data_IF_665621872707
#
_entry.id   IF_665621872707
#
_cell.length_a   1.000
_cell.length_b   1.000
_cell.length_c   1.000
_cell.angle_alpha   90.00
_cell.angle_beta   90.00
_cell.angle_gamma   90.00
#
_symmetry.space_group_name_H-M   'P 1'
#
loop_
_entity.id
_entity.type
_entity.pdbx_description
1 polymer ?
#
# COMPACT_ATOMS: atom_id res chain seq x y z
N UNK A 1 19.31 28.78 -1.09
CA UNK A 1 18.10 28.40 -0.19
C UNK A 1 17.76 27.18 -1.09
N UNK A 2 17.82 26.04 -0.72
CA UNK A 2 17.85 25.44 -1.33
C UNK A 2 16.74 23.97 -0.45
N UNK A 3 15.40 23.80 -0.88
CA UNK A 3 14.47 23.14 -0.94
C UNK A 3 13.78 22.72 -1.76
N UNK A 4 13.51 21.94 -2.68
CA UNK A 4 12.84 21.51 -3.60
C UNK A 4 12.26 19.77 -2.90
N UNK A 5 11.11 20.02 -2.30
CA UNK A 5 10.57 19.09 -1.89
C UNK A 5 9.61 18.13 -2.76
N UNK A 6 9.77 18.16 -3.68
CA UNK A 6 8.98 17.38 -5.21
C UNK A 6 10.06 16.08 -5.78
N UNK A 7 11.14 16.59 -5.27
CA UNK A 7 12.00 15.66 -5.93
C UNK A 7 12.02 14.18 -5.40
N UNK A 8 11.56 14.04 -3.95
CA UNK A 8 11.30 12.67 -3.20
C UNK A 8 9.75 11.93 -3.16
N UNK A 9 9.08 12.58 -3.48
CA UNK A 9 7.54 12.44 -3.51
C UNK A 9 7.32 11.85 -4.23
N UNK A 10 8.06 12.20 -5.85
CA UNK A 10 7.52 11.30 -7.17
C UNK A 10 9.03 10.28 -7.85
N UNK A 11 9.73 9.98 -6.88
CA UNK A 11 11.50 9.32 -7.11
C UNK A 11 10.73 8.14 -7.62
N UNK A 12 11.72 7.77 -8.48
CA UNK A 12 12.11 6.46 -9.08
C UNK A 12 11.97 5.27 -7.99
N UNK A 13 11.96 5.14 -6.77
CA UNK A 13 11.54 4.45 -5.66
C UNK A 13 9.85 4.58 -5.91
N UNK A 14 9.17 5.44 -6.30
CA UNK A 14 7.86 5.61 -6.36
C UNK A 14 7.44 4.70 -7.28
N UNK A 15 7.93 5.13 -8.54
CA UNK A 15 7.85 4.25 -9.44
C UNK A 15 8.36 2.96 -9.58
N UNK A 16 8.92 2.19 -9.36
CA UNK A 16 9.84 0.99 -8.84
C UNK A 16 8.76 0.12 -7.90
N UNK A 17 7.34 1.24 -6.98
CA UNK A 17 6.44 0.18 -5.85
C UNK A 17 5.37 0.05 -6.63
N UNK A 18 5.17 -0.67 -7.66
CA UNK A 18 3.93 -0.96 -8.46
C UNK A 18 4.49 -2.57 -8.97
N UNK A 19 5.55 -2.73 -9.28
CA UNK A 19 6.61 -4.11 -9.67
C UNK A 19 7.40 -4.96 -8.66
N UNK A 20 7.17 -4.10 -6.89
CA UNK A 20 8.09 -4.35 -5.72
C UNK A 20 7.09 -5.47 -4.96
N UNK A 21 7.56 -6.64 -4.44
CA UNK A 21 7.22 -7.47 -3.89
C UNK A 21 6.34 -6.97 -2.66
N UNK A 22 5.80 -5.65 -2.15
CA UNK A 22 6.01 -4.86 -0.86
C UNK A 22 4.28 -5.05 -0.44
N UNK A 23 3.80 -5.16 0.66
CA UNK A 23 2.61 -4.72 1.47
C UNK A 23 1.64 -3.83 0.51
N UNK A 24 0.61 -3.88 0.09
CA UNK A 24 0.01 -2.70 -0.94
C UNK A 24 0.22 -2.98 -2.28
N UNK A 25 0.17 -4.31 -2.67
CA UNK A 25 0.56 -4.70 -3.88
C UNK A 25 -0.85 -4.96 -4.73
N UNK A 26 -0.84 -3.99 -6.02
CA UNK A 26 -2.07 -4.00 -6.91
C UNK A 26 -2.32 -5.46 -7.66
N UNK A 27 -3.64 -6.07 -6.82
CA UNK A 27 -3.73 -7.36 -8.10
C UNK A 27 -5.35 -7.03 -8.78
N UNK A 28 -5.55 -7.90 -9.05
CA UNK A 28 -6.84 -8.68 -9.81
C UNK A 28 -7.03 -10.19 -10.69
N UNK A 29 -8.47 -10.31 -10.05
CA UNK A 29 -8.56 -11.86 -11.18
C UNK A 29 -8.20 -11.90 -12.57
N UNK A 30 -7.44 -13.11 -13.08
CA UNK A 30 -6.96 -12.60 -14.35
C UNK A 30 -7.79 -12.56 -15.56
N UNK A 31 -9.30 -13.43 -15.31
CA UNK A 31 -10.23 -13.49 -15.61
C UNK A 31 -10.80 -12.02 -16.18
N UNK A 32 -11.11 -10.97 -15.20
CA UNK A 32 -11.77 -10.22 -14.81
C UNK A 32 -10.87 -8.75 -14.31
N UNK A 33 -9.46 -8.55 -15.28
CA UNK A 33 -8.39 -7.76 -14.91
C UNK A 33 -9.04 -6.26 -13.75
N UNK A 34 -9.79 -5.90 -14.69
CA UNK A 34 -10.38 -4.90 -13.99
C UNK A 34 -11.01 -4.68 -12.35
N UNK A 35 -11.33 -5.81 -11.99
CA UNK A 35 -11.96 -5.47 -10.94
C UNK A 35 -10.43 -5.53 -9.93
N UNK A 36 -9.93 -4.36 -9.52
CA UNK A 36 -8.41 -4.05 -8.84
C UNK A 36 -8.75 -3.88 -7.53
N UNK A 37 -7.82 -4.04 -6.16
CA UNK A 37 -7.68 -3.90 -5.05
C UNK A 37 -6.09 -4.57 -4.99
N UNK A 38 -5.93 -4.01 -3.60
CA UNK A 38 -4.68 -4.20 -2.52
C UNK A 38 -4.64 -5.48 -2.00
N UNK A 39 -3.29 -5.80 -1.70
CA UNK A 39 -2.61 -6.83 -0.88
C UNK A 39 -2.27 -5.94 0.34
N UNK A 40 -2.61 -7.04 1.29
CA UNK A 40 -1.92 -6.73 2.80
C UNK A 40 -0.85 -7.12 3.05
N UNK A 41 -0.36 -8.68 3.70
CA UNK A 41 0.93 -8.99 3.87
C UNK A 41 0.81 -10.12 3.06
N UNK A 42 2.31 -10.72 2.98
CA UNK A 42 2.80 -11.72 3.06
C UNK A 42 3.20 -12.99 3.92
N UNK A 43 2.43 -14.27 4.26
CA UNK A 43 2.14 -15.14 5.23
C UNK A 43 2.70 -16.57 4.52
N UNK A 44 3.18 -16.83 5.32
CA UNK A 44 3.66 -18.38 5.30
C UNK A 44 2.49 -19.26 6.07
N UNK A 45 2.40 -20.12 5.12
CA UNK A 45 0.81 -20.83 5.35
C UNK A 45 0.52 -21.78 6.45
N UNK A 46 1.92 -22.37 7.06
CA UNK A 46 2.24 -23.62 7.81
C UNK A 46 3.52 -23.25 8.68
N UNK A 47 3.12 -23.53 9.80
CA UNK A 47 4.46 -23.76 10.93
C UNK A 47 5.27 -24.88 10.59
N UNK A 48 5.32 -26.08 9.64
CA UNK A 48 5.81 -26.84 9.23
C UNK A 48 7.18 -26.35 7.96
N UNK A 49 8.32 -26.62 8.55
CA UNK A 49 9.61 -26.46 7.83
C UNK A 49 9.35 -27.22 6.45
N UNK A 50 8.97 -28.07 5.88
CA UNK A 50 8.25 -28.93 4.96
C UNK A 50 7.36 -27.77 4.06
N UNK A 51 6.65 -27.19 4.37
CA UNK A 51 5.64 -26.27 3.69
C UNK A 51 6.21 -25.06 3.75
N UNK A 52 6.59 -24.59 2.16
CA UNK A 52 7.20 -23.87 1.68
C UNK A 52 6.13 -22.81 0.87
N UNK A 53 4.76 -22.65 0.81
CA UNK A 53 3.88 -22.36 0.58
C UNK A 53 4.01 -20.79 1.15
N UNK A 54 3.63 -19.77 0.14
CA UNK A 54 3.57 -18.47 0.76
C UNK A 54 2.10 -17.93 0.03
N UNK A 55 1.41 -17.41 1.38
CA UNK A 55 0.19 -16.83 0.82
C UNK A 55 0.12 -15.05 0.88
N UNK A 56 -0.68 -14.20 0.43
CA UNK A 56 -1.07 -13.16 0.11
C UNK A 56 -2.36 -13.00 0.50
N UNK A 57 -2.61 -12.09 1.94
CA UNK A 57 -4.04 -11.75 2.32
C UNK A 57 -4.22 -10.39 1.51
N UNK A 58 -5.87 -10.64 1.26
CA UNK A 58 -6.61 -9.85 0.56
C UNK A 58 -8.23 -9.78 0.76
N UNK A 59 -8.89 -8.79 0.32
CA UNK A 59 -10.08 -9.15 0.80
C UNK A 59 -10.59 -10.70 -0.33
N UNK A 60 -11.82 -10.81 0.29
CA UNK A 60 -12.48 -11.90 -0.65
C UNK A 60 -13.08 -11.22 -1.82
N UNK A 61 -13.78 -10.34 -1.82
CA UNK A 61 -14.28 -9.35 -3.06
C UNK A 61 -13.16 -8.63 -4.04
N UNK A 62 -11.91 -8.63 -3.61
CA UNK A 62 -11.02 -8.61 -4.60
C UNK A 62 -10.45 -9.96 -5.58
N UNK A 63 -10.43 -11.04 -4.40
CA UNK A 63 -9.84 -12.26 -5.45
C UNK A 63 -11.25 -12.83 -6.10
N UNK A 64 -12.74 -12.49 -5.48
CA UNK A 64 -13.35 -13.03 -6.10
C UNK A 64 -14.69 -12.17 -6.48
N UNK A 65 -14.73 -11.23 -7.04
CA UNK A 65 -15.91 -9.40 -6.96
C UNK A 65 -17.29 -10.55 -7.24
N UNK A 66 -17.81 -9.78 -6.25
CA UNK A 66 -19.05 -10.43 -6.22
C UNK A 66 -20.49 -9.92 -7.66
N UNK A 67 -20.05 -9.36 -8.63
CA UNK A 67 -20.90 -8.84 -9.62
C UNK A 67 -20.41 -10.08 -10.31
N UNK A 68 -19.24 -11.23 -10.43
CA UNK A 68 -19.00 -12.10 -11.17
C UNK A 68 -19.40 -13.29 -10.61
N UNK A 69 -19.09 -13.51 -9.29
CA UNK A 69 -18.83 -14.79 -8.34
C UNK A 69 -19.80 -14.53 -6.92
N UNK A 70 -20.31 -15.77 -7.13
CA UNK A 70 -21.55 -16.00 -6.18
C UNK A 70 -21.02 -15.78 -4.68
N UNK A 71 -21.57 -14.99 -3.62
CA UNK A 71 -21.14 -15.34 -2.46
C UNK A 71 -21.00 -16.73 -1.49
N UNK A 72 -19.88 -17.41 -1.54
CA UNK A 72 -19.94 -18.45 -1.15
C UNK A 72 -18.18 -18.62 -1.27
N UNK A 73 -17.87 -19.81 0.11
CA UNK A 73 -16.72 -20.27 0.55
C UNK A 73 -15.99 -21.18 -0.26
N UNK A 74 -14.81 -20.62 -1.25
CA UNK A 74 -13.97 -21.01 -2.09
C UNK A 74 -12.65 -21.62 -1.47
N UNK A 75 -11.99 -22.96 -1.80
CA UNK A 75 -11.16 -23.16 -1.62
C UNK A 75 -10.04 -24.09 -2.41
N UNK A 76 -9.58 -23.65 -3.24
CA UNK A 76 -8.72 -24.59 -4.41
C UNK A 76 -8.39 -25.66 -4.02
N UNK A 77 -8.14 -26.96 -4.77
CA UNK A 77 -8.16 -28.34 -4.51
C UNK A 77 -7.96 -28.77 -5.90
N UNK A 78 -6.48 -29.05 -6.02
CA UNK A 78 -5.78 -29.66 -7.09
C UNK A 78 -7.10 -31.12 -8.12
N UNK A 79 -6.87 -30.57 -8.91
CA UNK A 79 -7.66 -31.81 -9.71
C UNK A 79 -9.47 -31.93 -9.74
N UNK A 80 -10.30 -31.16 -8.57
CA UNK A 80 -11.26 -30.77 -8.51
C UNK A 80 -11.48 -29.55 -9.27
N UNK A 81 -11.14 -28.33 -9.24
CA UNK A 81 -11.76 -26.97 -9.32
C UNK A 81 -10.85 -26.32 -10.02
N UNK A 82 -10.51 -25.79 -11.52
CA UNK A 82 -10.26 -24.93 -11.89
C UNK A 82 -9.48 -24.17 -11.54
N UNK A 83 -8.27 -23.68 -11.85
CA UNK A 83 -7.27 -22.64 -10.79
C UNK A 83 -7.95 -21.00 -11.03
N UNK A 84 -8.14 -20.21 -10.26
CA UNK A 84 -8.49 -19.26 -10.34
C UNK A 84 -7.49 -17.91 -10.23
N UNK A 85 -6.43 -17.68 -11.13
CA UNK A 85 -5.45 -16.79 -11.24
C UNK A 85 -5.33 -15.32 -10.73
N UNK A 86 -4.58 -14.82 -10.49
CA UNK A 86 -4.41 -13.74 -10.06
C UNK A 86 -3.18 -13.34 -10.35
N UNK A 87 -3.56 -11.65 -11.36
CA UNK A 87 -2.27 -10.81 -11.96
C UNK A 87 -2.30 -9.73 -10.80
N UNK A 88 -0.49 -9.46 -11.00
CA UNK A 88 -0.22 -8.05 -10.13
C UNK A 88 -0.62 -7.14 -11.79
N UNK A 89 -0.91 -6.37 -10.91
CA UNK A 89 -1.48 -4.67 -11.99
C UNK A 89 -2.86 -5.62 -12.21
N UNK A 90 -3.75 -4.80 -11.90
CA UNK A 90 -4.74 -5.44 -12.92
C UNK A 90 -4.41 -4.15 -14.29
N UNK A 91 -5.76 -4.11 -14.98
CA UNK A 91 -5.45 -3.55 -16.50
C UNK A 91 -5.32 -1.98 -15.73
N UNK A 92 -6.38 -1.45 -15.41
CA UNK A 92 -5.78 -0.04 -14.90
C UNK A 92 -4.69 0.61 -13.95
N UNK A 93 -4.42 -0.38 -13.20
CA UNK A 93 -3.38 -0.05 -12.36
C UNK A 93 -2.15 -0.04 -13.16
N UNK A 94 -1.93 -0.87 -14.21
CA UNK A 94 -0.12 -1.53 -15.03
C UNK A 94 -0.40 -0.09 -15.83
N UNK A 95 -2.04 0.54 -16.39
CA UNK A 95 -1.91 1.43 -17.38
C UNK A 95 -1.35 2.67 -16.88
N UNK A 96 -1.45 3.18 -15.63
CA UNK A 96 -1.47 4.44 -14.63
C UNK A 96 -0.01 4.33 -14.27
N UNK A 97 0.52 2.76 -13.95
CA UNK A 97 2.20 2.94 -13.75
C UNK A 97 2.74 3.21 -14.67
N UNK A 98 2.72 2.78 -16.00
CA UNK A 98 3.39 2.68 -17.02
C UNK A 98 2.84 4.48 -17.67
N UNK A 99 2.40 5.16 -17.40
CA UNK A 99 1.90 6.66 -17.40
C UNK A 99 2.73 7.17 -16.77
N UNK A 100 2.63 6.99 -15.70
CA UNK A 100 3.65 7.33 -13.94
C UNK A 100 4.88 7.62 -14.51
N UNK A 101 5.35 6.41 -15.07
CA UNK A 101 6.80 6.36 -15.60
C UNK A 101 7.07 7.46 -16.88
N UNK A 102 6.28 7.30 -17.71
CA UNK A 102 6.19 8.81 -18.65
C UNK A 102 5.69 10.01 -18.14
N UNK A 103 5.09 10.07 -17.26
CA UNK A 103 4.92 11.63 -16.97
C UNK A 103 5.83 11.94 -16.10
N UNK A 104 6.85 10.95 -15.62
CA UNK A 104 7.91 11.76 -14.58
C UNK A 104 9.43 12.02 -15.82
N UNK A 105 9.70 11.19 -16.72
CA UNK A 105 10.12 11.35 -17.67
C UNK A 105 9.96 12.75 -18.46
N UNK A 106 8.53 12.96 -19.08
CA UNK A 106 8.24 14.13 -19.48
C UNK A 106 8.53 15.69 -18.27
N UNK A 107 8.08 14.98 -17.13
CA UNK A 107 8.32 16.20 -16.39
C UNK A 107 10.28 16.19 -15.75
N UNK A 108 10.88 15.31 -15.96
CA UNK A 108 12.73 15.25 -16.23
C UNK A 108 12.75 16.19 -17.43
N UNK A 109 12.39 16.13 -18.23
CA UNK A 109 12.99 16.91 -20.15
C UNK A 109 12.12 18.27 -19.82
N UNK A 110 11.47 18.55 -19.01
CA UNK A 110 10.78 19.72 -19.47
C UNK A 110 11.61 20.78 -18.28
N UNK A 111 12.08 19.94 -17.07
CA UNK A 111 12.70 20.68 -16.33
C UNK A 111 14.47 21.06 -16.97
N UNK A 112 14.64 20.00 -17.53
CA UNK A 112 16.17 20.25 -18.07
C UNK A 112 16.04 21.55 -19.41
N UNK A 113 14.74 21.44 -19.93
CA UNK A 113 14.49 22.52 -21.26
C UNK A 113 14.67 23.96 -20.93
N UNK A 114 13.54 24.23 -18.89
CA UNK A 114 13.68 25.06 -18.56
C UNK A 114 15.17 25.64 -17.31
N UNK A 115 16.10 24.47 -17.27
CA UNK A 115 17.64 24.91 -16.96
C UNK A 115 18.32 25.21 -17.92
N UNK A 116 18.38 24.74 -19.19
CA UNK A 116 19.23 25.25 -20.35
C UNK A 116 18.84 26.49 -20.84
N UNK A 117 17.64 27.15 -20.68
CA UNK A 117 16.86 27.99 -20.79
C UNK A 117 17.81 29.25 -19.85
N UNK A 118 17.72 29.00 -18.41
CA UNK A 118 17.96 29.68 -17.70
C UNK A 118 19.87 30.01 -17.65
N UNK A 119 20.22 28.94 -18.36
CA UNK A 119 21.67 28.55 -18.55
C UNK A 119 22.21 29.90 -19.34
N UNK A 120 21.29 29.68 -20.49
CA UNK A 120 21.86 30.80 -21.34
C UNK A 120 22.00 32.63 -20.96
N UNK A 121 21.10 32.52 -20.41
CA UNK A 121 20.95 33.93 -19.47
C UNK A 121 22.38 33.84 -18.35
N UNK A 122 23.50 33.17 -17.76
CA UNK A 122 24.65 33.15 -17.18
C UNK A 122 25.26 33.72 -18.36
N UNK A 123 26.49 34.27 -17.93
CA UNK A 123 27.29 35.25 -18.54
C UNK A 123 28.25 33.79 -18.82
N UNK A 124 29.20 33.81 -20.17
CA UNK A 124 30.27 32.82 -20.54
C UNK A 124 31.45 32.85 -19.45
N UNK A 125 31.91 32.22 -19.16
CA UNK A 125 32.78 31.57 -18.01
C UNK A 125 34.16 32.88 -17.95
N UNK A 126 34.84 33.40 -17.14
CA UNK A 126 35.90 34.38 -17.14
C UNK A 126 36.67 34.19 -15.98
N UNK A 127 37.70 34.49 -16.33
CA UNK A 127 39.14 33.86 -14.71
C UNK A 127 38.79 35.11 -13.96
N UNK A 128 38.31 35.81 -13.90
CA UNK A 128 37.58 36.76 -12.54
C UNK A 128 36.21 37.23 -12.05
N UNK A 129 35.34 36.24 -12.85
CA UNK A 129 34.15 36.36 -12.41
C UNK A 129 33.35 36.28 -10.77
N UNK A 130 32.33 36.61 -10.49
CA UNK A 130 31.87 36.79 -9.57
C UNK A 130 31.53 35.31 -8.55
N UNK A 131 32.08 35.26 -7.60
CA UNK A 131 32.12 33.66 -6.92
C UNK A 131 29.89 32.86 -7.49
N UNK A 132 29.27 34.09 -7.07
CA UNK A 132 27.98 33.91 -7.12
C UNK A 132 27.66 33.81 -8.84
N UNK A 133 28.03 33.66 -9.92
CA UNK A 133 28.06 33.65 -11.39
C UNK A 133 28.20 31.60 -11.40
N UNK A 134 29.68 31.81 -10.87
CA UNK A 134 30.16 30.42 -11.00
C UNK A 134 29.36 29.43 -10.29
N UNK A 135 28.71 29.76 -9.16
CA UNK A 135 27.66 28.59 -8.64
C UNK A 135 26.93 28.37 -9.20
N UNK A 136 25.80 29.53 -9.65
CA UNK A 136 24.82 29.52 -10.19
C UNK A 136 24.71 28.04 -11.23
N UNK A 137 26.16 28.71 -12.36
CA UNK A 137 26.73 27.33 -13.45
C UNK A 137 26.55 26.14 -13.14
N UNK A 138 27.52 26.19 -11.98
CA UNK A 138 27.51 24.86 -11.31
C UNK A 138 26.10 24.11 -10.87
N UNK A 139 25.50 25.22 -9.87
CA UNK A 139 24.13 24.14 -9.98
C UNK A 139 23.14 23.99 -10.96
N UNK A 140 23.15 24.88 -12.15
CA UNK A 140 22.54 24.52 -13.16
C UNK A 140 22.79 23.29 -14.13
N UNK A 141 24.06 23.20 -14.03
CA UNK A 141 24.52 22.14 -14.79
C UNK A 141 24.52 20.73 -13.95
N UNK A 142 24.60 20.71 -12.50
CA UNK A 142 24.60 19.44 -11.35
C UNK A 142 22.70 19.25 -11.57
N UNK A 143 21.68 20.11 -11.87
CA UNK A 143 20.37 19.99 -11.83
C UNK A 143 20.42 19.08 -13.68
N UNK A 144 20.94 19.66 -14.52
CA UNK A 144 20.45 19.14 -15.90
C UNK A 144 21.02 17.70 -15.79
N UNK A 145 22.51 17.23 -15.53
CA UNK A 145 22.91 16.44 -15.23
C UNK A 145 22.24 15.13 -14.31
N UNK A 146 21.69 15.56 -12.76
CA UNK A 146 21.00 14.99 -12.48
C UNK A 146 19.30 14.45 -12.69
N UNK A 147 19.02 15.27 -13.73
CA UNK A 147 17.95 14.58 -14.66
C UNK A 147 18.05 13.63 -15.64
N UNK A 148 19.09 13.74 -16.33
CA UNK A 148 19.57 12.99 -17.31
C UNK A 148 19.41 11.97 -16.82
N UNK A 149 20.42 11.54 -15.50
CA UNK A 149 20.54 9.91 -14.84
C UNK A 149 19.22 9.34 -14.87
N UNK A 150 18.06 10.36 -14.09
CA UNK A 150 16.80 10.25 -13.48
C UNK A 150 15.85 9.56 -15.18
N UNK A 151 16.28 10.19 -16.12
CA UNK A 151 15.62 9.99 -17.42
C UNK A 151 16.15 8.61 -17.74
N UNK A 152 17.03 8.52 -17.48
CA UNK A 152 17.97 7.27 -18.19
C UNK A 152 17.39 6.21 -17.30
N UNK A 153 17.57 6.15 -15.69
CA UNK A 153 16.95 5.31 -14.58
C UNK A 153 15.42 4.57 -15.20
N UNK A 154 14.50 6.01 -15.28
CA UNK A 154 13.54 5.46 -15.76
C UNK A 154 13.28 5.01 -17.15
N UNK A 155 13.61 5.22 -18.58
CA UNK A 155 13.68 4.32 -19.17
C UNK A 155 13.82 3.09 -19.12
N UNK A 156 14.84 2.61 -18.29
CA UNK A 156 14.98 1.39 -18.14
C UNK A 156 14.21 0.70 -17.68
N UNK A 157 13.71 1.44 -16.73
CA UNK A 157 12.62 0.83 -15.49
C UNK A 157 11.35 0.88 -16.98
N UNK A 158 11.24 1.48 -17.59
CA UNK A 158 10.43 1.76 -18.66
C UNK A 158 10.22 0.53 -19.60
N UNK A 159 11.31 0.20 -19.81
CA UNK A 159 11.80 -1.15 -21.24
C UNK A 159 11.50 -2.10 -20.28
N UNK A 160 11.96 -2.39 -19.04
CA UNK A 160 11.50 -3.67 -18.25
C UNK A 160 10.59 -3.99 -18.28
N UNK A 161 9.81 -2.95 -17.79
CA UNK A 161 8.04 -3.43 -17.49
C UNK A 161 7.26 -2.85 -18.63
N UNK A 162 7.05 -2.43 -19.70
CA UNK A 162 6.66 -3.01 -20.55
C UNK A 162 7.19 -4.18 -21.72
N UNK A 163 8.44 -4.97 -21.65
CA UNK A 163 8.67 -6.28 -21.83
C UNK A 163 8.26 -7.27 -20.92
N UNK A 164 8.01 -7.18 -19.90
CA UNK A 164 7.76 -8.31 -18.81
C UNK A 164 6.39 -7.99 -18.21
N UNK A 165 5.39 -6.82 -18.08
CA UNK A 165 4.21 -6.77 -17.83
C UNK A 165 3.33 -6.31 -18.74
N UNK A 166 3.46 -6.22 -19.87
CA UNK A 166 2.22 -5.86 -20.84
C UNK A 166 1.12 -6.63 -21.50
N UNK A 167 1.65 -7.60 -21.27
CA UNK A 167 0.51 -9.21 -21.56
C UNK A 167 0.06 -9.38 -20.24
N UNK A 168 -1.23 -9.49 -19.61
CA UNK A 168 -1.83 -9.87 -18.37
C UNK A 168 -1.40 -11.11 -17.84
N UNK A 169 -1.21 -12.36 -19.22
CA UNK A 169 -0.30 -13.61 -18.54
C UNK A 169 0.52 -13.44 -18.54
N UNK A 170 1.63 -12.31 -18.65
CA UNK A 170 2.95 -12.06 -17.69
C UNK A 170 2.77 -12.15 -16.75
N UNK A 171 1.81 -11.39 -16.05
CA UNK A 171 1.56 -10.85 -15.18
C UNK A 171 1.19 -11.67 -14.27
N UNK A 172 0.70 -12.35 -14.41
CA UNK A 172 -0.06 -13.84 -13.20
C UNK A 172 1.31 -14.12 -12.33
N UNK A 173 0.75 -14.59 -11.21
CA UNK A 173 1.76 -14.27 -9.82
C UNK A 173 1.38 -15.57 -8.76
N UNK A 174 0.37 -16.24 -9.15
CA UNK A 174 -0.54 -16.83 -8.09
C UNK A 174 -1.92 -16.56 -8.53
N UNK A 175 -3.13 -17.81 -7.08
CA UNK A 175 -3.91 -17.72 -7.83
C UNK A 175 -4.75 -17.94 -6.48
N UNK A 176 -5.80 -18.18 -6.60
CA UNK A 176 -7.17 -18.31 -4.95
C UNK A 176 -6.76 -19.15 -4.61
N UNK A 177 -6.11 -19.44 -3.30
CA UNK A 177 -5.60 -21.07 -2.35
C UNK A 177 -7.07 -20.92 -1.68
N UNK A 178 -7.82 -19.45 -1.01
CA UNK A 178 -8.77 -19.89 -0.86
C UNK A 178 -9.79 -18.21 -0.69
N UNK A 179 -11.28 -18.34 -1.14
CA UNK A 179 -12.33 -17.07 -0.93
C UNK A 179 -13.05 -17.49 0.56
N UNK A 180 -12.70 -16.90 1.58
CA UNK A 180 -13.68 -16.90 2.19
C UNK A 180 -15.29 -16.28 2.13
N UNK A 181 -16.38 -16.76 2.39
CA UNK A 181 -17.64 -15.96 2.37
C UNK A 181 -17.76 -15.30 2.96
N UNK A 182 -18.27 -14.24 2.30
CA UNK A 182 -18.17 -12.12 2.87
C UNK A 182 -19.37 -12.74 4.32
N UNK A 183 -19.50 -12.61 5.38
CA UNK A 183 -20.27 -12.70 6.83
C UNK A 183 -20.29 -12.45 7.60
N UNK A 184 -20.95 -12.29 8.76
CA UNK A 184 -20.68 -11.71 9.97
C UNK A 184 -20.60 -13.19 9.99
N UNK A 185 -18.85 -13.09 11.19
CA UNK A 185 -18.57 -14.44 11.76
C UNK A 185 -18.61 -14.77 13.24
N UNK A 186 -18.27 -15.52 13.67
CA UNK A 186 -17.74 -15.52 15.26
C UNK A 186 -17.13 -13.99 15.81
N UNK A 187 -17.54 -13.45 17.18
CA UNK A 187 -17.57 -12.31 17.23
C UNK A 187 -18.31 -11.38 16.80
N UNK A 188 -18.77 -11.33 15.99
CA UNK A 188 -20.10 -10.44 15.22
C UNK A 188 -19.13 -9.77 13.95
N UNK A 189 -17.62 -9.86 13.93
CA UNK A 189 -16.86 -9.08 12.82
C UNK A 189 -17.30 -9.59 11.20
N UNK A 190 -17.77 -8.73 10.75
CA UNK A 190 -17.35 -9.12 9.22
C UNK A 190 -16.20 -9.44 8.44
N UNK A 191 -16.56 -10.49 8.13
CA UNK A 191 -15.25 -11.36 7.48
C UNK A 191 -15.04 -11.02 5.74
N UNK A 192 -13.97 -10.60 5.20
CA UNK A 192 -13.64 -10.34 3.78
C UNK A 192 -12.39 -10.72 3.60
N UNK A 193 -11.94 -11.69 3.22
CA UNK A 193 -10.61 -11.63 3.13
C UNK A 193 -10.39 -13.20 2.76
N UNK A 194 -9.57 -13.27 2.19
CA UNK A 194 -9.17 -14.38 1.08
C UNK A 194 -7.36 -14.34 1.21
N UNK A 195 -6.70 -15.80 0.67
CA UNK A 195 -5.27 -15.92 0.32
C UNK A 195 -5.09 -16.39 -0.76
N UNK A 196 -4.31 -15.43 -1.85
CA UNK A 196 -3.77 -15.93 -2.78
C UNK A 196 -2.32 -16.40 -2.61
N UNK A 197 -2.00 -17.86 -2.87
CA UNK A 197 -0.94 -18.32 -3.27
C UNK A 197 0.04 -17.98 -4.27
N UNK A 198 0.97 -17.64 -3.65
CA UNK A 198 1.72 -17.57 -4.83
C UNK A 198 2.13 -18.40 -5.31
N UNK A 199 2.54 -18.26 -6.73
CA UNK A 199 3.71 -19.52 -7.47
C UNK A 199 5.11 -19.71 -7.00
N UNK A 200 5.55 -20.65 -7.12
CA UNK A 200 6.82 -20.69 -6.42
C UNK A 200 8.25 -19.98 -6.97
N UNK A 201 8.04 -19.25 -8.66
CA UNK A 201 9.29 -18.83 -9.51
C UNK A 201 8.34 -17.03 -9.10
N UNK A 202 7.52 -16.92 -8.69
CA UNK A 202 7.19 -15.36 -8.51
C UNK A 202 7.79 -14.54 -7.15
N UNK A 203 8.13 -15.32 -6.29
CA UNK A 203 8.84 -14.20 -5.47
C UNK A 203 10.40 -15.11 -5.42
N UNK A 204 11.73 -14.18 -5.26
CA UNK A 204 12.64 -14.00 -5.39
C UNK A 204 13.34 -13.88 -3.53
N UNK A 205 13.11 -15.24 -2.70
CA UNK A 205 13.61 -14.68 -1.84
C UNK A 205 14.49 -14.39 -1.09
N UNK A 206 15.54 -14.20 -1.58
CA UNK A 206 17.10 -13.65 -1.60
C UNK A 206 16.83 -12.21 -1.98
N UNK A 207 16.06 -11.74 -2.77
CA UNK A 207 15.46 -10.38 -2.79
C UNK A 207 14.19 -10.02 -2.02
N UNK A 208 13.41 -10.62 -1.50
CA UNK A 208 12.57 -10.42 -0.65
C UNK A 208 13.02 -9.63 0.70
N UNK A 209 12.53 -8.38 0.44
CA UNK A 209 13.15 -7.37 1.69
C UNK A 209 12.34 -7.74 2.92
N UNK A 210 11.18 -8.63 3.08
CA UNK A 210 10.36 -9.10 3.85
C UNK A 210 8.99 -8.05 3.73
N UNK A 211 7.92 -8.47 4.71
CA UNK A 211 6.93 -7.41 5.01
C UNK A 211 7.25 -6.46 5.62
N UNK A 212 7.56 -5.43 4.61
CA UNK A 212 7.91 -4.05 4.94
C UNK A 212 6.69 -2.95 4.42
N UNK A 213 6.37 -2.39 4.89
CA UNK A 213 5.29 -1.34 4.27
C UNK A 213 6.03 -0.40 3.99
N UNK A 214 5.67 0.56 2.74
CA UNK A 214 6.05 1.93 2.16
C UNK A 214 5.12 2.99 2.56
N UNK A 215 5.87 3.75 3.40
CA UNK A 215 5.09 4.72 3.94
C UNK A 215 5.47 6.30 3.20
N UNK A 216 6.24 5.93 2.09
CA UNK A 216 6.88 7.27 1.81
C UNK A 216 5.90 7.81 0.04
N UNK A 217 6.62 8.06 -0.79
CA UNK A 217 5.62 8.26 -2.11
C UNK A 217 4.76 9.86 -1.95
N UNK A 218 3.69 9.46 -2.01
CA UNK A 218 2.32 11.12 -1.74
C UNK A 218 3.08 11.50 -0.43
N UNK A 219 3.27 11.37 0.39
CA UNK A 219 4.08 11.64 1.84
C UNK A 219 5.31 11.83 2.07
N UNK A 220 5.54 12.98 3.27
CA UNK A 220 7.18 13.35 3.38
C UNK A 220 7.69 12.91 4.70
N UNK A 221 8.94 12.53 4.88
CA UNK A 221 9.68 12.66 6.20
C UNK A 221 8.80 13.18 7.65
N UNK A 222 8.42 14.53 6.89
CA UNK A 222 7.85 15.47 8.20
C UNK A 222 6.23 14.94 8.27
N UNK A 223 5.37 14.70 7.09
CA UNK A 223 4.03 14.03 7.37
C UNK A 223 4.02 12.99 8.35
N UNK A 224 4.97 11.76 8.24
CA UNK A 224 5.28 10.64 9.21
C UNK A 224 5.67 11.22 10.52
N UNK A 225 6.09 12.52 10.66
CA UNK A 225 6.98 12.61 12.46
C UNK A 225 5.13 13.31 12.40
N UNK A 226 4.67 14.32 12.06
CA UNK A 226 3.76 14.80 12.53
C UNK A 226 2.62 14.11 12.85
N UNK A 227 1.94 12.96 12.34
CA UNK A 227 0.82 12.91 12.34
C UNK A 227 0.84 10.83 12.89
N UNK A 228 2.32 10.13 12.84
CA UNK A 228 2.78 9.22 13.64
C UNK A 228 3.49 9.74 15.21
N UNK A 229 3.95 10.67 15.21
CA UNK A 229 4.37 11.19 16.60
C UNK A 229 3.81 12.41 17.11
N UNK A 230 2.68 12.72 16.85
CA UNK A 230 2.09 14.19 17.30
C UNK A 230 2.54 15.08 18.43
N UNK A 231 2.64 14.16 19.40
CA UNK A 231 2.77 14.67 20.78
C UNK A 231 4.54 15.29 21.27
N UNK A 232 4.23 16.10 22.33
CA UNK A 232 5.78 16.29 22.30
C UNK A 232 6.30 15.47 22.74
N UNK A 233 6.06 14.63 23.70
CA UNK A 233 6.67 13.39 24.48
C UNK A 233 6.84 12.43 23.28
N UNK A 234 5.85 11.99 22.39
CA UNK A 234 6.04 11.36 21.38
C UNK A 234 7.35 11.64 20.81
N UNK A 235 7.92 12.42 20.53
CA UNK A 235 9.00 12.71 19.51
C UNK A 235 10.29 12.36 20.07
N UNK A 236 10.57 12.15 21.41
CA UNK A 236 11.47 11.35 22.07
C UNK A 236 11.64 9.78 21.27
N UNK A 237 10.66 9.44 20.96
CA UNK A 237 10.45 7.60 20.43
C UNK A 237 10.70 7.91 18.70
N UNK A 238 10.60 8.88 18.10
CA UNK A 238 10.63 9.00 16.89
C UNK A 238 11.74 8.89 16.07
N UNK A 239 11.40 7.67 15.14
CA UNK A 239 12.28 6.97 14.36
C UNK A 239 11.65 6.88 13.10
N UNK A 240 12.80 7.44 11.74
CA UNK A 240 12.27 7.49 10.73
C UNK A 240 12.66 6.21 9.74
N UNK A 241 12.08 5.29 9.32
CA UNK A 241 12.44 3.84 8.98
C UNK A 241 13.12 4.14 7.44
N UNK A 242 14.21 3.78 7.36
CA UNK A 242 14.87 3.34 6.64
C UNK A 242 14.50 3.60 5.23
N UNK A 243 14.64 4.54 3.88
CA UNK A 243 14.43 4.27 2.85
C UNK A 243 12.65 4.34 2.96
N UNK A 244 12.29 4.91 3.85
CA UNK A 244 10.59 5.02 4.77
C UNK A 244 10.04 3.64 4.16
N UNK A 245 10.41 2.45 4.52
CA UNK A 245 10.02 1.50 4.61
C UNK A 245 10.08 0.72 6.29
N UNK A 246 9.09 0.96 6.78
CA UNK A 246 8.28 0.47 7.50
C UNK A 246 8.40 -1.37 8.28
N UNK A 247 8.67 -1.93 9.03
CA UNK A 247 8.93 -3.40 9.01
C UNK A 247 7.83 -3.53 9.82
N UNK A 248 6.85 -4.91 9.17
CA UNK A 248 5.65 -5.35 9.76
C UNK A 248 5.90 -5.54 10.96
N UNK A 249 5.46 -6.39 11.70
CA UNK A 249 5.68 -7.44 12.95
C UNK A 249 4.29 -7.71 13.98
N UNK A 250 4.23 -8.47 14.36
CA UNK A 250 2.73 -8.94 15.18
C UNK A 250 1.59 -8.13 14.82
N UNK A 251 0.69 -8.24 15.72
CA UNK A 251 -0.39 -6.99 15.75
C UNK A 251 -0.77 -6.61 17.25
N UNK A 252 -2.14 -6.02 17.31
CA UNK A 252 -2.26 -4.71 17.82
C UNK A 252 -3.60 -6.12 18.50
N UNK A 253 -3.61 -6.28 19.92
CA UNK A 253 -4.60 -6.97 20.19
C UNK A 253 -5.48 -6.37 20.68
N UNK A 254 -6.82 -7.41 20.99
CA UNK A 254 -8.13 -6.44 21.17
C UNK A 254 -8.54 -5.45 22.32
N UNK A 255 -7.47 -5.86 23.65
CA UNK A 255 -7.52 -4.99 24.67
C UNK A 255 -7.27 -3.48 24.39
N UNK A 256 -5.72 -3.47 23.91
CA UNK A 256 -5.29 -1.96 23.11
C UNK A 256 -5.90 -1.04 22.10
N UNK A 257 -7.16 -2.28 20.92
CA UNK A 257 -7.57 -1.72 19.77
C UNK A 257 -9.13 -0.84 20.69
N UNK A 258 -9.47 -1.47 21.79
CA UNK A 258 -10.76 -1.14 22.39
C UNK A 258 -10.43 0.01 23.36
N UNK A 259 -8.88 0.40 23.51
CA UNK A 259 -8.85 1.27 24.56
C UNK A 259 -7.14 1.80 24.30
N UNK A 260 -7.04 2.41 23.36
CA UNK A 260 -6.15 2.91 22.63
C UNK A 260 -5.23 3.81 23.93
N UNK A 261 -3.87 4.07 23.97
CA UNK A 261 -3.08 4.95 25.03
C UNK A 261 -2.19 5.93 23.93
N UNK A 262 -2.20 5.85 22.68
CA UNK A 262 -1.68 7.36 22.37
C UNK A 262 -2.74 8.56 22.02
N UNK A 263 -2.10 9.70 22.03
CA UNK A 263 -2.71 10.59 21.78
C UNK A 263 -2.70 11.19 20.85
N UNK A 264 -3.67 11.40 19.34
CA UNK A 264 -3.48 12.35 18.47
C UNK A 264 -3.28 13.38 17.94
N UNK A 265 -3.30 14.17 17.26
CA UNK A 265 -2.97 15.69 16.77
C UNK A 265 -3.76 16.07 17.24
N UNK A 266 -5.40 15.87 17.90
CA UNK A 266 -6.26 16.52 18.50
C UNK A 266 -6.20 16.19 20.35
N UNK A 267 -5.35 15.91 20.90
CA UNK A 267 -5.24 15.68 22.45
C UNK A 267 -6.31 14.09 22.82
N UNK A 268 -6.83 13.54 21.39
CA UNK A 268 -7.58 12.26 21.67
C UNK A 268 -7.22 11.42 21.56
N UNK A 269 -7.56 9.85 22.44
CA UNK A 269 -6.93 8.44 22.61
C UNK A 269 -7.51 7.70 21.11
N UNK A 270 -6.18 6.90 20.40
CA UNK A 270 -6.74 6.56 19.72
C UNK A 270 -4.74 5.83 19.27
N UNK A 271 -5.36 4.71 18.34
CA UNK A 271 -3.99 4.46 17.44
C UNK A 271 -4.04 4.90 16.07
N UNK A 272 -2.75 5.39 16.22
CA UNK A 272 -2.58 6.36 14.86
C UNK A 272 -1.89 5.42 13.54
N UNK A 273 -2.46 4.98 12.91
CA UNK A 273 -2.61 4.24 11.55
C UNK A 273 -1.84 4.89 10.10
N UNK A 274 -1.29 3.91 9.95
CA UNK A 274 -0.80 4.46 8.28
C UNK A 274 -1.26 3.21 7.18
N UNK A 275 -1.25 3.61 6.17
CA UNK A 275 -1.78 1.98 5.10
C UNK A 275 -0.74 3.03 4.09
N UNK A 276 -0.34 1.76 3.02
CA UNK A 276 -0.12 2.50 1.55
C UNK A 276 -0.91 1.06 0.67
N UNK A 277 -2.03 2.79 -0.08
CA UNK A 277 -3.23 1.67 -1.28
C UNK A 277 -3.07 1.72 -2.37
N UNK A 278 -3.20 0.98 -3.17
CA UNK A 278 -3.34 1.21 -4.82
C UNK A 278 -3.89 2.10 -5.14
N UNK A 279 -4.95 3.08 -4.68
CA UNK A 279 -5.78 4.08 -5.17
C UNK A 279 -5.33 5.28 -4.49
N UNK A 280 -4.97 5.41 -2.97
CA UNK A 280 -5.07 6.50 -2.26
C UNK A 280 -3.12 6.41 -2.08
N UNK A 281 -2.54 5.84 -1.85
CA UNK A 281 -0.62 5.44 -1.63
C UNK A 281 -0.67 5.84 -0.35
N UNK A 282 -0.14 6.33 0.33
CA UNK A 282 0.31 6.36 1.54
C UNK A 282 -0.99 7.80 2.31
N UNK A 283 -1.43 6.92 3.59
CA UNK A 283 -2.59 7.78 3.59
C UNK A 283 -2.38 7.65 5.91
N UNK A 284 -2.29 8.42 6.12
CA UNK A 284 -2.55 8.33 7.93
C UNK A 284 -3.90 8.73 8.41
N UNK A 285 -4.38 7.95 9.23
CA UNK A 285 -5.49 7.96 10.11
C UNK A 285 -5.50 7.48 11.64
N UNK A 286 -6.25 7.38 12.32
CA UNK A 286 -6.80 6.98 13.97
C UNK A 286 -8.03 6.05 13.62
N UNK A 287 -7.83 5.04 14.98
CA UNK A 287 -8.44 4.03 15.39
C UNK A 287 -9.02 4.58 17.07
N UNK A 288 -10.04 4.83 17.06
CA UNK A 288 -10.58 5.23 18.40
C UNK A 288 -11.16 4.31 19.42
N UNK A 289 -11.06 3.24 18.85
CA UNK A 289 -12.29 1.88 18.93
C UNK A 289 -13.37 2.06 18.94
N UNK A 290 -14.31 2.67 17.73
CA UNK A 290 -15.42 2.66 17.43
C UNK A 290 -15.59 2.39 16.65
N UNK A 291 -16.74 1.08 16.60
CA UNK A 291 -17.67 0.05 16.30
C UNK A 291 -18.80 0.52 15.09
N UNK A 292 -18.63 -0.03 14.16
CA UNK A 292 -19.69 0.18 13.29
C UNK A 292 -20.47 -1.30 13.55
N UNK A 293 -21.81 -1.32 13.35
CA UNK A 293 -22.79 -1.79 14.16
C UNK A 293 -23.81 -2.18 12.97
N UNK A 294 -23.85 -1.64 11.53
CA UNK A 294 -24.57 -1.99 10.35
C UNK A 294 -24.24 -1.45 9.75
N UNK A 295 -24.22 -2.31 8.49
CA UNK A 295 -23.93 -1.97 7.42
C UNK A 295 -24.57 -2.87 6.13
N UNK A 296 -25.21 -2.08 5.34
CA UNK A 296 -26.16 -3.05 4.28
C UNK A 296 -25.21 -3.04 2.80
N UNK A 297 -25.02 -4.62 2.61
CA UNK A 297 -23.67 -4.79 1.21
C UNK A 297 -24.81 -5.22 0.64
N UNK A 298 -25.93 -4.31 -0.41
CA UNK A 298 -26.69 -4.78 -1.30
C UNK A 298 -25.78 -5.36 -2.56
N UNK A 299 -24.53 -4.68 -2.94
CA UNK A 299 -24.01 -5.13 -4.26
C UNK A 299 -23.58 -6.71 -3.55
N UNK A 300 -23.23 -7.17 -2.59
CA UNK A 300 -22.86 -8.58 -2.32
C UNK A 300 -24.31 -9.40 -2.06
N UNK A 301 -25.37 -9.21 -2.37
CA UNK A 301 -26.47 -9.64 -1.71
C UNK A 301 -27.02 -10.04 -0.34
N UNK A 302 -25.86 -9.46 0.53
CA UNK A 302 -26.08 -9.45 1.82
C UNK A 302 -27.14 -8.57 2.62
N UNK A 303 -28.35 -8.87 2.74
CA UNK A 303 -29.31 -8.11 3.23
C UNK A 303 -28.72 -7.68 4.53
N UNK A 304 -28.82 -6.12 5.14
CA UNK A 304 -28.68 -5.53 6.53
C UNK A 304 -28.52 -6.52 7.73
N UNK A 305 -26.98 -6.91 7.69
CA UNK A 305 -26.99 -7.88 8.81
C UNK A 305 -26.05 -6.41 9.97
N UNK A 306 -26.19 -6.84 11.18
CA UNK A 306 -25.19 -6.08 12.28
C UNK A 306 -24.13 -6.95 12.40
N UNK A 307 -22.89 -6.11 11.71
CA UNK A 307 -21.36 -6.29 11.68
C UNK A 307 -20.37 -5.47 12.43
N UNK A 308 -19.72 -5.79 13.22
CA UNK A 308 -18.66 -4.99 13.59
C UNK A 308 -17.71 -4.75 12.69
N UNK A 309 -17.01 -3.65 12.29
CA UNK A 309 -16.05 -3.17 11.28
C UNK A 309 -15.94 -2.01 12.81
N UNK A 310 -14.65 -1.82 12.80
CA UNK A 310 -13.53 -0.74 12.87
C UNK A 310 -13.25 0.57 11.84
N UNK A 311 -13.50 1.28 12.77
CA UNK A 311 -13.35 2.77 11.60
C UNK A 311 -12.00 3.29 11.71
N UNK A 312 -11.14 3.84 10.83
CA UNK A 312 -10.27 4.28 10.33
C UNK A 312 -10.93 5.87 10.12
N UNK A 313 -10.25 7.09 10.51
CA UNK A 313 -10.43 8.10 10.63
C UNK A 313 -9.39 8.43 9.58
N UNK A 314 -9.27 9.31 8.32
CA UNK A 314 -8.08 9.93 7.63
C UNK A 314 -8.08 11.51 8.46
N UNK A 315 -6.92 11.50 8.20
CA UNK A 315 -6.35 12.66 8.28
C UNK A 315 -5.54 13.67 6.81
N UNK A 316 -6.76 15.01 6.51
CA UNK A 316 -5.65 15.94 5.53
C UNK A 316 -4.37 16.69 6.25
N UNK A 317 -3.26 15.88 5.42
CA UNK A 317 -2.14 16.34 5.84
C UNK A 317 -1.21 17.45 5.67
N UNK A 318 -2.04 19.00 4.94
CA UNK A 318 -2.23 19.86 4.95
C UNK A 318 -2.99 20.75 5.82
N UNK A 319 -3.73 19.81 6.28
CA UNK A 319 -4.92 21.06 7.57
C UNK A 319 -4.86 20.49 8.64
N UNK A 320 -4.60 19.21 8.87
CA UNK A 320 -5.36 18.43 10.33
C UNK A 320 -6.49 18.32 10.21
N UNK A 321 -7.20 18.05 9.60
CA UNK A 321 -8.56 18.00 9.54
C UNK A 321 -9.07 16.53 9.07
N UNK A 322 -10.30 16.41 8.95
CA UNK A 322 -10.98 14.96 8.57
C UNK A 322 -10.64 14.90 7.43
N UNK A 323 -10.49 14.38 7.10
CA UNK A 323 -10.46 13.23 5.53
C UNK A 323 -10.13 11.87 5.14
N UNK A 324 -10.63 11.48 4.08
CA UNK A 324 -10.73 10.07 3.42
C UNK A 324 -9.45 9.52 3.30
N UNK A 325 -9.86 8.23 4.14
CA UNK A 325 -8.78 7.74 4.56
C UNK A 325 -8.06 6.55 3.12
N UNK A 326 -9.02 6.05 2.57
CA UNK A 326 -9.07 4.98 1.47
C UNK A 326 -10.00 5.53 0.56
N UNK A 327 -10.16 4.93 -0.41
CA UNK A 327 -10.37 5.00 -2.13
C UNK A 327 -10.45 3.95 -2.93
N UNK A 328 -11.47 3.39 -4.01
CA UNK A 328 -11.79 2.42 -4.30
C UNK A 328 -10.74 1.72 -5.06
N UNK A 329 -10.06 0.87 -5.32
CA UNK A 329 -9.01 0.05 -4.84
C UNK A 329 -7.85 0.07 -4.35
N UNK A 330 -8.06 0.43 -3.04
CA UNK A 330 -7.08 0.00 -1.76
C UNK A 330 -7.74 -0.72 -0.65
N UNK A 331 -8.91 -1.68 -1.11
CA UNK A 331 -9.95 -2.99 -0.43
C UNK A 331 -8.70 -3.98 -0.64
N UNK A 332 -8.76 -4.40 0.57
CA UNK A 332 -7.48 -5.63 1.11
C UNK A 332 -5.86 -5.18 1.23
N UNK A 333 -5.96 -3.22 1.14
CA UNK A 333 -4.59 -3.14 2.01
C UNK A 333 -4.73 -3.43 3.95
N UNK A 334 -3.33 -3.32 3.98
CA UNK A 334 -3.32 -3.92 5.69
C UNK A 334 -3.17 -2.16 6.11
N UNK A 335 -3.76 -1.80 7.24
CA UNK A 335 -3.88 -0.82 8.28
C UNK A 335 -2.76 -0.78 9.33
N UNK A 336 -1.91 -0.47 9.45
CA UNK A 336 -0.77 -1.15 10.83
C UNK A 336 -0.39 0.92 11.87
N UNK A 337 0.06 0.13 12.98
CA UNK A 337 0.23 0.83 13.58
C UNK A 337 1.95 1.92 13.25
N UNK A 338 1.99 3.03 14.33
CA UNK A 338 3.43 3.26 13.92
C UNK A 338 5.00 2.72 14.31
N UNK A 339 4.45 1.58 14.91
CA UNK A 339 5.57 0.43 15.75
C UNK A 339 5.58 -0.70 14.34
N UNK A 340 4.77 -0.63 13.74
CA UNK A 340 4.78 -2.22 12.68
C UNK A 340 3.61 -2.69 13.14
N UNK A 341 3.05 -2.61 14.20
CA UNK A 341 1.58 -4.02 14.23
C UNK A 341 0.34 -3.48 13.16
N UNK A 342 -0.17 -4.44 13.26
CA UNK A 342 -1.12 -4.76 12.01
C UNK A 342 -2.87 -4.59 13.20
N UNK A 343 -3.24 -3.75 12.66
CA UNK A 343 -4.62 -3.40 13.03
C UNK A 343 -5.41 -3.71 12.57
N UNK A 344 -5.75 -3.93 11.27
CA UNK A 344 -6.63 -4.91 10.73
C UNK A 344 -6.62 -4.78 8.91
N UNK A 345 -7.30 -5.58 8.18
CA UNK A 345 -7.82 -5.45 6.57
C UNK A 345 -8.52 -4.86 6.00
N UNK A 346 -7.88 -3.68 5.40
CA UNK A 346 -9.20 -2.62 4.87
C UNK A 346 -9.90 -3.51 3.85
N UNK A 347 -11.53 -3.31 4.67
CA UNK A 347 -12.60 -4.05 3.61
C UNK A 347 -13.27 -2.75 2.59
N UNK A 348 -13.31 -1.67 3.15
CA UNK A 348 -13.91 -1.09 2.19
C UNK A 348 -14.37 0.63 2.72
N UNK A 349 -14.64 1.52 2.22
CA UNK A 349 -15.20 2.70 2.74
C UNK A 349 -17.09 3.08 2.52
N UNK A 350 -17.50 4.06 3.40
CA UNK A 350 -18.26 4.57 3.43
C UNK A 350 -19.00 5.58 3.97
N UNK A 351 -19.84 6.66 3.37
CA UNK A 351 -20.13 8.13 3.81
C UNK A 351 -20.30 8.36 2.59
N UNK A 352 -21.35 9.74 2.52
CA UNK A 352 -21.51 10.71 1.26
C UNK A 352 -21.01 11.53 0.40
N UNK A 353 -19.81 11.99 1.93
CA UNK A 353 -18.55 12.93 1.07
C UNK A 353 -17.38 12.40 1.38
N UNK A 354 -16.25 12.99 1.16
CA UNK A 354 -14.83 12.74 1.63
C UNK A 354 -14.81 13.16 3.45
N UNK A 355 -15.09 14.18 3.33
CA UNK A 355 -15.01 14.46 4.93
C UNK A 355 -15.63 13.40 5.88
N UNK A 356 -16.96 12.76 5.15
CA UNK A 356 -17.84 11.75 6.18
C UNK A 356 -17.49 10.34 6.00
N UNK A 357 -16.20 10.15 4.65
CA UNK A 357 -16.10 8.83 4.44
C UNK A 357 -15.60 8.39 5.63
N UNK A 358 -15.87 7.60 6.15
CA UNK A 358 -14.99 6.22 6.75
C UNK A 358 -14.67 5.11 6.44
N UNK A 359 -13.61 4.91 6.32
CA UNK A 359 -13.04 3.60 6.11
C UNK A 359 -13.24 2.41 7.16
N UNK A 360 -14.02 1.30 6.62
CA UNK A 360 -13.90 0.32 7.64
C UNK A 360 -12.45 -0.81 7.48
N UNK A 361 -12.36 -1.62 8.62
CA UNK A 361 -11.21 -2.54 8.91
C UNK A 361 -12.02 -3.54 9.79
N UNK A 362 -11.40 -5.06 8.81
CA UNK A 362 -11.53 -6.07 9.74
C UNK A 362 -10.51 -6.05 10.97
N UNK A 363 -10.47 -5.72 12.24
CA UNK A 363 -9.04 -6.38 12.68
C UNK A 363 -8.53 -7.57 12.90
N UNK A 364 -7.43 -7.10 12.59
CA UNK A 364 -6.08 -8.55 12.14
C UNK A 364 -6.08 -9.25 13.65
N UNK A 365 -6.65 -9.02 15.10
CA UNK A 365 -6.27 -10.09 15.85
C UNK A 365 -7.47 -10.88 15.68
N UNK A 366 -8.84 -10.36 15.15
CA UNK A 366 -10.13 -11.44 14.84
C UNK A 366 -9.80 -12.18 13.68
N UNK A 367 -8.92 -11.52 12.39
CA UNK A 367 -8.86 -11.80 11.33
C UNK A 367 -7.63 -13.36 12.00
N UNK A 368 -6.64 -13.32 12.38
CA UNK A 368 -5.71 -14.46 12.52
C UNK A 368 -6.69 -15.48 13.19
N UNK A 369 -7.58 -15.31 14.22
CA UNK A 369 -8.01 -16.30 14.72
C UNK A 369 -8.71 -17.29 13.33
N UNK A 370 -9.14 -17.03 12.68
CA UNK A 370 -9.93 -17.41 11.14
C UNK A 370 -9.45 -18.35 10.70
N UNK A 371 -8.14 -17.26 9.95
CA UNK A 371 -6.88 -18.06 9.81
C UNK A 371 -6.10 -18.96 10.00
N UNK A 372 -5.75 -18.83 11.31
CA UNK A 372 -5.11 -20.41 11.75
C UNK A 372 -5.97 -21.46 12.01
N UNK A 373 -7.71 -21.42 12.11
CA UNK A 373 -8.52 -22.26 11.73
C UNK A 373 -8.25 -22.79 10.59
N UNK A 374 -8.10 -22.00 9.45
CA UNK A 374 -7.85 -22.41 8.11
C UNK A 374 -6.96 -23.34 8.08
N UNK A 375 -6.02 -22.77 8.26
CA UNK A 375 -4.29 -22.72 7.80
C UNK A 375 -3.44 -23.02 9.49
N UNK A 376 -3.56 -23.93 9.94
CA UNK A 376 -3.46 -23.99 11.51
C UNK A 376 -1.51 -23.33 11.17
N UNK A 377 -0.64 -22.60 11.63
CA UNK A 377 0.45 -22.58 11.98
C UNK A 377 0.67 -21.49 10.88
N UNK A 378 -0.04 -20.58 10.48
CA UNK A 378 -0.04 -19.52 9.36
C UNK A 378 0.64 -18.16 10.36
N UNK A 379 1.54 -17.49 9.89
CA UNK A 379 1.92 -16.28 10.17
C UNK A 379 2.36 -15.39 9.52
N UNK A 380 3.29 -14.55 9.62
CA UNK A 380 4.02 -13.15 8.92
C UNK A 380 5.24 -13.61 8.38
N UNK A 381 5.23 -13.71 7.14
CA UNK A 381 6.28 -14.10 5.94
C UNK A 381 8.10 -13.15 6.83
N UNK A 382 8.45 -13.72 7.43
CA UNK A 382 9.68 -13.14 7.64
C UNK A 382 11.01 -13.01 6.93
N UNK A 383 11.84 -12.29 7.11
CA UNK A 383 13.23 -12.22 6.34
C UNK A 383 14.09 -13.29 6.89
N UNK A 384 14.24 -13.80 7.86
CA UNK A 384 14.62 -15.31 8.04
C UNK A 384 14.31 -16.04 7.50
N UNK A 385 13.36 -16.59 7.30
CA UNK A 385 12.44 -17.66 6.16
C UNK A 385 12.08 -17.31 5.10
N UNK A 386 12.56 -15.80 4.47
CA UNK A 386 13.02 -15.90 2.96
C UNK A 386 14.02 -16.05 2.91
#
# INVERSE_FOLDING_TARGET
MNFDPTLDLEGLPALQKPFTRTPGLLIAPLKSPYYEGSSGVFMRLSSDPIDKRIGLLTCAHVSRPPPIFANMDYTYKEGTHPREDVVLLGMKAFNDAVGDIMRFIGNQVGAISAWELALTSVPAWKENEASKITAKRDELNSLINGAKTKIEDANELHTYVTKNFTATELRVFGFVLHCAKIEVGVGGYMYDWSIVQLDNDKIDLDKFKGNKLFIGGNKTAADWKNYMFPQPNDRRGFNMPKDMLLPLKGYVPEAELRNPQNLDIHNLKALLAVKNGGATGTTFGRVNGLESVTRKYIDYGIRSEKALEFIVCGYDTKTGDNAKFSDAGDSGSIVVGRDGRLIGLLTGGGGPTDKTDKTYITPFYALRIVMNKKFPGCHLLNLEEA
#
